data_IF_140785153011
#
_entry.id   IF_140785153011
#
_cell.length_a   1.000
_cell.length_b   1.000
_cell.length_c   1.000
_cell.angle_alpha   90.00
_cell.angle_beta   90.00
_cell.angle_gamma   90.00
#
_symmetry.space_group_name_H-M   'P 1'
#
loop_
_entity.id
_entity.type
_entity.pdbx_description
1 polymer ?
#
# COMPACT_ATOMS: atom_id res chain seq x y z
N UNK A 1 -2.68 17.81 16.54
CA UNK A 1 -1.73 18.04 15.83
C UNK A 1 -0.66 16.98 15.99
N UNK A 2 -0.06 16.06 15.16
CA UNK A 2 1.26 15.23 15.38
C UNK A 2 2.57 15.42 13.90
N UNK A 3 3.11 15.40 14.35
CA UNK A 3 5.13 14.87 13.76
C UNK A 3 4.98 13.47 12.81
N UNK A 4 4.51 13.60 11.76
CA UNK A 4 4.33 12.37 11.13
C UNK A 4 5.64 12.75 9.99
N UNK A 5 6.39 11.47 10.16
CA UNK A 5 7.43 11.22 8.91
C UNK A 5 7.23 10.35 8.18
N UNK A 6 6.95 10.36 6.91
CA UNK A 6 6.69 9.54 5.73
C UNK A 6 7.88 8.97 5.10
N UNK A 7 8.25 7.65 5.16
CA UNK A 7 9.17 6.98 4.34
C UNK A 7 8.59 6.84 2.96
N UNK A 8 9.39 7.60 2.15
CA UNK A 8 8.93 6.93 0.75
C UNK A 8 7.95 8.00 0.06
N UNK A 9 7.92 8.84 -0.26
CA UNK A 9 7.40 10.10 -0.93
C UNK A 9 6.53 9.79 -2.15
N UNK A 10 6.66 8.42 -3.28
CA UNK A 10 6.23 7.98 -4.45
C UNK A 10 4.90 8.44 -4.74
N UNK A 11 4.77 7.67 -5.40
CA UNK A 11 2.97 7.85 -6.63
C UNK A 11 1.97 7.75 -5.38
N UNK A 12 2.02 6.86 -4.51
CA UNK A 12 1.07 6.80 -2.90
C UNK A 12 1.41 8.08 -2.32
N UNK A 13 2.83 8.05 -1.61
CA UNK A 13 3.70 8.78 -0.84
C UNK A 13 3.39 10.32 -0.75
N UNK A 14 3.73 10.68 -2.14
CA UNK A 14 3.36 12.55 -2.49
C UNK A 14 1.65 12.61 -1.67
N UNK A 15 0.88 12.42 -2.80
CA UNK A 15 0.05 13.07 -2.16
C UNK A 15 -0.85 12.23 -0.61
N UNK A 16 -0.31 11.24 0.01
CA UNK A 16 -0.48 11.42 1.23
C UNK A 16 -0.03 12.40 2.14
N UNK A 17 1.49 12.37 1.36
CA UNK A 17 2.21 13.34 2.59
C UNK A 17 1.06 14.97 2.42
N UNK A 18 0.86 15.08 1.11
CA UNK A 18 -0.09 16.44 1.12
C UNK A 18 -1.29 16.64 1.80
N UNK A 19 -1.84 15.35 1.87
CA UNK A 19 -3.34 15.39 2.42
C UNK A 19 -3.18 15.70 4.14
N UNK A 20 -1.86 14.60 4.78
CA UNK A 20 -1.61 14.79 5.73
C UNK A 20 -1.24 16.25 6.69
N UNK A 21 -0.75 16.74 5.56
CA UNK A 21 -0.04 18.53 6.05
C UNK A 21 -1.77 18.81 6.18
N UNK A 22 -2.88 19.00 6.14
CA UNK A 22 -3.76 19.57 6.88
C UNK A 22 -3.69 19.66 7.67
N UNK A 23 -3.34 18.78 8.60
CA UNK A 23 -3.53 18.52 9.88
C UNK A 23 -2.42 17.92 10.94
N UNK A 24 -1.30 18.08 10.21
CA UNK A 24 0.23 17.13 10.54
C UNK A 24 1.09 18.00 10.18
N UNK A 25 2.02 18.53 11.14
CA UNK A 25 3.57 18.61 10.89
C UNK A 25 4.12 17.25 10.12
N UNK A 26 4.45 17.33 8.50
CA UNK A 26 4.38 16.49 7.95
C UNK A 26 5.87 16.47 7.52
N UNK A 27 6.81 15.38 7.64
CA UNK A 27 9.03 15.06 6.81
C UNK A 27 7.71 13.84 5.80
N UNK A 28 8.82 13.73 4.92
CA UNK A 28 9.41 12.99 3.44
C UNK A 28 10.25 12.59 3.56
N UNK A 29 10.59 11.26 2.74
CA UNK A 29 11.77 10.78 2.30
C UNK A 29 11.67 10.46 1.16
N UNK A 30 12.68 10.18 0.16
CA UNK A 30 12.96 10.60 -1.06
C UNK A 30 14.39 10.02 -1.44
N UNK A 31 14.89 9.06 -2.58
CA UNK A 31 15.79 7.95 -2.21
C UNK A 31 16.94 9.30 -3.16
N UNK A 32 17.05 10.09 -3.85
CA UNK A 32 17.68 11.09 -4.58
C UNK A 32 17.49 12.18 -3.80
N UNK A 33 18.01 13.21 -3.82
CA UNK A 33 18.60 14.85 -3.75
C UNK A 33 17.51 15.74 -5.09
N UNK A 34 17.64 14.97 -6.28
CA UNK A 34 16.63 15.63 -7.27
C UNK A 34 15.04 15.49 -6.78
N UNK A 35 14.84 14.16 -6.35
CA UNK A 35 13.07 13.96 -6.21
C UNK A 35 13.01 14.55 -4.53
N UNK A 36 13.82 14.57 -3.70
CA UNK A 36 13.93 15.56 -2.74
C UNK A 36 13.64 17.36 -2.90
N UNK A 37 14.30 17.46 -3.52
CA UNK A 37 14.42 19.25 -4.48
C UNK A 37 12.86 19.64 -4.69
N UNK A 38 12.09 18.61 -5.43
CA UNK A 38 10.56 18.09 -6.13
C UNK A 38 10.03 18.67 -4.62
N UNK A 39 10.10 17.87 -3.38
CA UNK A 39 8.97 18.27 -2.55
C UNK A 39 8.95 19.83 -2.07
N UNK A 40 10.36 20.04 -1.96
CA UNK A 40 9.66 21.83 -1.92
C UNK A 40 8.96 22.67 -2.60
N UNK A 41 9.02 22.31 -3.93
CA UNK A 41 7.53 22.91 -5.05
C UNK A 41 6.09 22.59 -4.45
N UNK A 42 6.29 21.49 -3.48
CA UNK A 42 4.94 20.71 -3.06
C UNK A 42 4.44 21.47 -1.60
N UNK A 43 5.36 22.17 -0.97
CA UNK A 43 5.52 22.88 0.19
C UNK A 43 5.71 21.88 1.61
N UNK A 44 6.60 20.71 0.81
CA UNK A 44 6.73 19.46 2.18
C UNK A 44 8.06 19.29 2.68
N UNK A 45 8.56 19.51 3.75
CA UNK A 45 10.03 19.57 3.81
C UNK A 45 10.59 18.18 4.01
N UNK A 46 11.63 17.84 2.71
CA UNK A 46 11.85 16.80 2.32
C UNK A 46 13.25 16.16 2.84
N UNK A 47 13.30 14.87 2.98
CA UNK A 47 15.17 14.60 3.26
C UNK A 47 15.71 13.33 2.53
N UNK A 48 16.34 13.30 1.91
CA UNK A 48 17.39 12.09 1.25
C UNK A 48 16.99 10.97 2.35
N UNK A 49 16.80 9.63 1.76
CA UNK A 49 16.45 8.06 2.35
C UNK A 49 16.53 7.06 1.40
N UNK A 50 17.83 6.21 1.68
CA UNK A 50 17.70 5.00 0.99
C UNK A 50 18.06 3.84 1.79
N UNK A 51 16.46 2.98 2.55
CA UNK A 51 16.44 1.81 3.04
C UNK A 51 17.45 0.84 3.20
N UNK A 52 17.93 0.82 1.52
CA UNK A 52 19.55 -0.27 0.91
C UNK A 52 20.42 -0.15 1.55
N UNK A 53 20.98 1.55 2.25
CA UNK A 53 22.61 1.53 2.96
C UNK A 53 22.21 0.58 4.42
N UNK A 54 20.97 1.59 4.92
CA UNK A 54 20.66 1.00 6.31
C UNK A 54 21.90 1.74 6.80
N UNK A 55 21.93 3.52 7.34
CA UNK A 55 22.66 3.89 7.68
C UNK A 55 21.86 4.07 9.02
N UNK A 56 22.56 4.60 9.86
CA UNK A 56 22.56 5.11 11.45
C UNK A 56 21.40 6.25 11.38
N UNK A 57 21.72 7.20 10.70
CA UNK A 57 21.42 8.57 10.72
C UNK A 57 19.96 8.89 10.83
N UNK A 58 19.06 7.71 10.04
CA UNK A 58 17.62 7.82 10.29
C UNK A 58 16.87 7.79 11.44
N UNK A 59 17.37 7.33 12.74
CA UNK A 59 16.60 7.87 14.16
C UNK A 59 17.32 9.00 14.52
N UNK A 60 18.51 9.94 13.78
CA UNK A 60 18.87 10.96 14.28
C UNK A 60 17.68 12.28 13.49
N UNK A 61 17.26 11.80 12.31
CA UNK A 61 16.30 12.56 11.45
C UNK A 61 15.15 12.09 12.14
N UNK A 62 14.51 11.06 13.09
CA UNK A 62 13.19 11.04 13.54
C UNK A 62 13.42 11.51 14.87
N UNK A 63 14.49 12.28 15.55
CA UNK A 63 14.93 12.32 16.98
C UNK A 63 14.54 14.28 16.46
N UNK A 64 15.33 15.00 15.80
CA UNK A 64 15.37 15.95 15.24
C UNK A 64 14.17 16.67 15.05
N UNK A 65 13.76 15.73 14.03
CA UNK A 65 12.23 16.58 13.79
C UNK A 65 10.74 16.00 14.96
N UNK A 66 11.17 15.02 16.18
CA UNK A 66 10.19 15.20 16.91
C UNK A 66 8.84 14.53 16.70
N UNK A 67 9.21 13.02 15.50
CA UNK A 67 8.62 11.95 14.90
C UNK A 67 7.71 11.50 16.17
N UNK A 68 6.44 11.37 16.00
CA UNK A 68 5.73 10.50 16.48
C UNK A 68 5.07 9.71 16.09
N UNK A 69 5.04 9.67 14.81
CA UNK A 69 4.18 8.48 13.49
C UNK A 69 5.17 8.88 12.30
N UNK A 70 5.53 7.39 12.24
CA UNK A 70 6.36 7.05 11.21
C UNK A 70 5.24 6.47 10.14
N UNK A 71 5.40 6.66 9.51
CA UNK A 71 4.63 5.94 8.03
C UNK A 71 5.57 5.44 6.66
N UNK A 72 5.79 4.22 6.83
CA UNK A 72 6.49 3.57 5.35
C UNK A 72 5.87 3.19 4.12
N UNK A 73 5.96 4.21 2.97
CA UNK A 73 4.90 3.83 1.64
C UNK A 73 5.94 3.66 0.41
N UNK A 74 6.89 2.19 0.81
CA UNK A 74 8.22 2.36 -0.31
C UNK A 74 7.79 0.69 -0.58
N UNK A 75 7.86 0.24 -2.12
CA UNK A 75 7.66 -0.77 -2.49
C UNK A 75 8.32 -1.78 -2.51
N UNK A 76 8.20 -3.10 -2.32
CA UNK A 76 9.33 -4.10 -2.10
C UNK A 76 10.17 -4.42 -3.18
N UNK A 77 9.76 -3.70 -3.91
CA UNK A 77 10.91 -3.71 -5.28
C UNK A 77 10.86 -4.99 -6.52
N UNK A 78 10.08 -6.20 -6.10
CA UNK A 78 9.75 -7.44 -6.68
C UNK A 78 10.48 -7.19 -8.28
N UNK A 79 9.64 -6.29 -9.03
CA UNK A 79 10.11 -5.94 -10.11
C UNK A 79 11.31 -5.48 -10.83
N UNK A 80 11.92 -5.24 -9.79
CA UNK A 80 13.79 -4.99 -9.52
C UNK A 80 14.78 -5.92 -9.51
N UNK A 81 13.85 -7.12 -8.88
CA UNK A 81 14.77 -8.36 -8.42
C UNK A 81 15.08 -8.30 -7.13
N UNK A 82 14.98 -7.12 -6.56
CA UNK A 82 15.39 -6.88 -5.19
C UNK A 82 14.17 -7.14 -3.80
N UNK A 83 13.38 -8.05 -3.83
CA UNK A 83 12.34 -8.24 -3.18
C UNK A 83 12.35 -8.80 -2.06
N UNK A 84 13.54 -9.57 -2.05
CA UNK A 84 14.65 -9.98 -0.83
C UNK A 84 15.13 -9.12 0.12
N UNK A 85 14.87 -8.12 -0.01
CA UNK A 85 15.49 -6.94 0.58
C UNK A 85 14.49 -6.05 1.68
N UNK A 86 13.26 -6.46 0.56
CA UNK A 86 11.85 -5.30 1.63
C UNK A 86 12.36 -5.94 3.25
N UNK A 87 12.20 -7.28 3.64
CA UNK A 87 12.12 -7.19 4.96
C UNK A 87 13.00 -7.01 5.75
N UNK A 88 14.41 -7.16 5.45
CA UNK A 88 15.62 -6.79 6.08
C UNK A 88 15.48 -4.72 6.08
N UNK A 89 14.40 -4.20 5.14
CA UNK A 89 14.01 -2.66 5.27
C UNK A 89 12.81 -2.18 6.29
N UNK A 90 12.08 -3.23 6.38
CA UNK A 90 11.03 -3.07 7.39
C UNK A 90 11.91 -3.00 8.53
N UNK A 91 12.92 -3.94 9.01
CA UNK A 91 13.31 -5.00 9.93
C UNK A 91 14.27 -3.63 10.41
N UNK A 92 14.72 -3.05 9.68
CA UNK A 92 16.14 -1.57 9.66
C UNK A 92 15.01 -0.23 10.07
N UNK A 93 13.61 -0.16 9.41
CA UNK A 93 13.18 0.48 9.62
C UNK A 93 12.50 1.08 11.30
N UNK A 94 11.96 -0.56 11.51
CA UNK A 94 11.09 -0.62 12.90
C UNK A 94 12.60 -0.45 14.04
N UNK A 95 14.00 -0.58 13.83
CA UNK A 95 14.95 -0.72 14.50
C UNK A 95 15.09 1.16 14.98
N UNK A 96 14.65 1.70 13.75
CA UNK A 96 15.37 3.36 13.51
C UNK A 96 14.06 3.75 14.53
N UNK A 97 13.03 3.45 14.15
CA UNK A 97 11.66 3.79 14.84
C UNK A 97 11.53 4.30 16.36
N UNK A 98 12.25 2.84 16.98
CA UNK A 98 12.61 2.33 18.08
C UNK A 98 13.61 3.08 18.76
N UNK A 99 14.58 3.50 18.20
CA UNK A 99 15.91 4.07 18.67
C UNK A 99 15.63 5.71 18.90
N UNK A 100 14.62 6.00 18.41
CA UNK A 100 13.91 7.62 18.31
C UNK A 100 12.85 7.47 18.99
N UNK A 101 12.14 6.79 19.43
CA UNK A 101 10.91 6.37 20.68
C UNK A 101 9.51 7.43 19.99
N UNK A 102 9.59 6.41 18.38
CA UNK A 102 8.54 7.13 17.73
C UNK A 102 7.57 5.92 18.18
N UNK A 103 6.38 6.66 18.53
CA UNK A 103 5.23 6.41 19.07
C UNK A 103 4.53 4.50 18.34
N UNK A 104 4.49 5.05 17.28
CA UNK A 104 3.17 4.71 15.97
C UNK A 104 4.08 4.58 14.74
N UNK A 105 4.06 2.98 14.01
CA UNK A 105 4.71 2.70 12.89
C UNK A 105 3.03 2.55 11.87
N UNK A 106 3.02 3.23 10.59
CA UNK A 106 1.75 2.48 10.04
C UNK A 106 2.63 2.11 8.40
N UNK A 107 2.38 0.93 8.01
CA UNK A 107 2.58 0.25 6.90
C UNK A 107 1.70 0.20 5.92
N UNK A 108 2.40 0.53 4.67
CA UNK A 108 1.46 0.12 3.63
C UNK A 108 1.98 -0.86 3.02
N UNK A 109 1.05 -2.14 3.15
CA UNK A 109 1.55 -3.56 3.19
C UNK A 109 0.93 -3.58 1.49
N UNK A 110 0.38 -5.34 1.39
CA UNK A 110 -0.52 -5.13 -0.18
C UNK A 110 -1.18 -6.68 0.05
N UNK A 111 -2.16 -6.94 -0.53
CA UNK A 111 -2.98 -8.32 -0.69
C UNK A 111 -2.31 -8.80 -1.09
N UNK A 112 -0.96 -8.77 -2.12
CA UNK A 112 -0.84 -10.19 -2.35
C UNK A 112 0.10 -11.07 -0.95
N UNK A 113 -0.35 -11.05 0.38
CA UNK A 113 0.57 -11.43 1.30
C UNK A 113 -0.38 -12.85 1.58
N UNK A 114 -1.75 -12.96 0.51
CA UNK A 114 -2.67 -13.53 0.72
C UNK A 114 -2.34 -14.94 0.26
N UNK A 115 -3.01 -16.32 0.35
CA UNK A 115 -2.97 -17.51 -0.62
C UNK A 115 -3.09 -17.38 -1.81
N UNK A 116 -2.75 -18.29 -2.86
CA UNK A 116 -3.48 -18.10 -4.19
C UNK A 116 -4.49 -19.34 -4.19
N UNK A 117 -5.68 -18.69 -3.94
CA UNK A 117 -6.54 -19.69 -3.76
C UNK A 117 -8.42 -19.15 -3.94
N UNK A 118 -8.89 -19.34 -4.79
CA UNK A 118 -10.18 -19.09 -5.02
C UNK A 118 -11.42 -19.01 -3.83
N UNK A 119 -11.10 -18.12 -2.65
CA UNK A 119 -11.63 -18.26 -1.60
C UNK A 119 -11.77 -16.52 -1.19
N UNK A 120 -12.47 -15.88 -0.77
CA UNK A 120 -12.69 -14.86 0.30
C UNK A 120 -11.97 -14.55 1.34
N UNK A 121 -10.95 -13.78 1.31
CA UNK A 121 -9.93 -13.13 1.83
C UNK A 121 -10.22 -11.92 3.07
N UNK A 122 -9.51 -12.56 4.00
CA UNK A 122 -10.22 -11.71 5.43
C UNK A 122 -8.33 -11.71 6.30
N UNK A 123 -8.39 -10.50 7.09
CA UNK A 123 -7.01 -10.37 7.97
C UNK A 123 -6.46 -12.03 8.44
N UNK A 124 -7.16 -12.40 9.04
CA UNK A 124 -6.72 -13.90 9.67
C UNK A 124 -6.30 -15.00 8.90
N UNK A 125 -6.62 -14.46 7.43
CA UNK A 125 -6.00 -15.66 6.05
C UNK A 125 -4.64 -15.52 5.50
N UNK A 126 -4.21 -14.66 6.31
CA UNK A 126 -2.81 -14.36 6.22
C UNK A 126 -1.57 -14.09 6.77
N UNK A 127 -0.72 -14.74 7.78
CA UNK A 127 0.05 -14.69 8.62
C UNK A 127 1.31 -15.25 8.17
N UNK A 128 2.70 -15.06 9.09
CA UNK A 128 4.08 -15.86 8.79
C UNK A 128 4.34 -16.72 8.69
N UNK A 129 3.07 -17.67 9.67
CA UNK A 129 2.73 -18.61 10.68
C UNK A 129 2.30 -20.01 9.26
N UNK A 130 1.44 -19.27 8.37
CA UNK A 130 0.23 -19.70 7.80
C UNK A 130 1.39 -20.07 6.71
N UNK A 131 2.03 -18.69 6.16
CA UNK A 131 2.61 -19.18 5.14
C UNK A 131 3.79 -20.55 4.86
N UNK A 132 4.29 -20.39 6.13
CA UNK A 132 5.40 -21.34 6.68
C UNK A 132 5.25 -22.52 5.92
N UNK A 133 4.30 -23.01 6.56
CA UNK A 133 3.34 -24.18 6.36
C UNK A 133 2.40 -24.64 4.91
N UNK A 134 1.77 -23.63 4.58
CA UNK A 134 1.34 -23.76 3.33
C UNK A 134 1.54 -23.54 2.15
N UNK A 135 2.03 -24.33 1.00
CA UNK A 135 2.38 -24.35 -0.37
C UNK A 135 1.67 -22.89 -1.19
N UNK A 136 0.60 -22.67 -1.04
CA UNK A 136 -0.41 -21.61 -2.03
C UNK A 136 0.30 -20.66 -1.68
N UNK A 137 0.76 -19.90 -0.54
CA UNK A 137 1.80 -18.74 -0.47
C UNK A 137 2.88 -18.57 -1.49
N UNK A 138 2.84 -17.81 -2.66
CA UNK A 138 4.67 -17.61 -3.12
C UNK A 138 5.30 -17.08 -2.29
N UNK A 139 6.01 -16.68 -2.68
CA UNK A 139 7.84 -16.48 -2.34
C UNK A 139 7.70 -15.08 -2.15
N UNK A 140 6.50 -13.85 -2.89
CA UNK A 140 6.79 -12.93 -2.36
C UNK A 140 5.82 -12.32 -0.95
N UNK A 141 4.45 -13.30 -1.20
CA UNK A 141 3.91 -13.62 0.15
C UNK A 141 4.53 -13.73 1.41
N UNK A 142 5.45 -14.36 1.47
CA UNK A 142 6.07 -14.75 2.37
C UNK A 142 7.22 -13.34 2.71
N UNK A 143 8.22 -13.46 1.97
CA UNK A 143 9.03 -12.08 2.06
C UNK A 143 7.86 -10.69 2.75
N UNK A 144 6.64 -10.08 2.22
CA UNK A 144 5.50 -9.11 2.77
C UNK A 144 5.39 -9.57 4.13
N UNK A 145 5.06 -10.66 4.13
CA UNK A 145 4.63 -11.14 5.34
C UNK A 145 5.77 -11.50 6.66
N UNK A 146 7.13 -11.57 6.52
CA UNK A 146 8.32 -11.78 7.11
C UNK A 146 7.88 -9.92 7.50
N UNK A 147 8.12 -9.10 6.20
CA UNK A 147 8.31 -7.60 7.11
C UNK A 147 7.09 -7.24 7.83
N UNK A 148 5.76 -7.33 7.51
CA UNK A 148 4.81 -7.54 8.23
C UNK A 148 5.18 -7.76 9.85
N UNK A 149 5.51 -8.70 9.90
CA UNK A 149 6.17 -9.89 11.24
C UNK A 149 6.91 -9.06 11.85
N UNK A 150 8.01 -7.94 11.16
CA UNK A 150 8.88 -7.13 11.87
C UNK A 150 8.34 -5.96 12.38
N UNK A 151 7.05 -5.09 12.16
CA UNK A 151 6.23 -4.46 12.45
C UNK A 151 5.29 -4.79 13.40
N UNK A 152 4.88 -5.98 13.78
CA UNK A 152 3.68 -6.55 14.73
C UNK A 152 4.88 -6.53 15.76
N UNK A 153 5.59 -7.36 15.97
CA UNK A 153 6.71 -7.71 16.82
C UNK A 153 7.34 -6.52 16.78
N UNK A 154 7.53 -5.44 17.06
CA UNK A 154 7.81 -4.29 17.20
C UNK A 154 7.71 -3.64 18.56
N UNK A 155 6.91 -3.88 19.16
CA UNK A 155 6.12 -3.26 20.78
C UNK A 155 5.98 -1.97 20.57
N UNK A 156 5.93 -1.42 19.20
CA UNK A 156 5.40 0.08 19.10
C UNK A 156 3.66 -0.03 18.50
N UNK A 157 3.02 0.75 18.83
CA UNK A 157 1.81 0.68 18.57
C UNK A 157 2.07 1.04 17.12
N UNK A 158 0.91 -0.11 16.27
CA UNK A 158 1.11 -0.21 14.80
C UNK A 158 0.14 -0.33 14.43
N UNK A 159 -0.44 0.20 12.97
CA UNK A 159 -1.12 -0.72 12.13
C UNK A 159 -0.49 -1.21 10.52
N UNK A 160 -1.25 -2.00 9.81
CA UNK A 160 -0.63 -2.32 8.50
C UNK A 160 -1.59 -2.07 7.83
N UNK A 161 -1.83 -1.37 6.65
CA UNK A 161 -2.78 -0.91 6.11
C UNK A 161 -2.27 -2.34 4.64
N UNK A 162 -3.22 -3.45 4.20
CA UNK A 162 -2.86 -4.27 2.81
C UNK A 162 -3.52 -3.51 1.60
N UNK A 163 -2.95 -2.76 1.19
CA UNK A 163 -4.08 -2.01 0.24
C UNK A 163 -3.91 -3.24 -1.21
N UNK A 164 -4.87 -3.48 -1.99
CA UNK A 164 -5.37 -4.35 -3.43
C UNK A 164 -4.35 -3.60 -4.26
N UNK A 165 -4.99 -3.84 -5.45
CA UNK A 165 -4.74 -3.23 -6.77
C UNK A 165 -4.90 -1.46 -6.88
N UNK A 166 -3.63 -1.18 -6.88
CA UNK A 166 -3.70 0.11 -6.98
C UNK A 166 -4.17 1.03 -8.12
N UNK A 167 -5.14 1.63 -8.35
CA UNK A 167 -5.21 2.57 -9.57
C UNK A 167 -5.33 3.96 -9.23
N UNK A 168 -5.95 5.13 -10.45
CA UNK A 168 -5.61 6.58 -10.37
C UNK A 168 -5.18 7.52 -10.74
N UNK A 169 -4.97 8.43 -10.57
CA UNK A 169 -4.02 9.61 -11.85
C UNK A 169 -2.93 8.59 -12.08
N UNK A 170 -2.63 9.19 -13.59
CA UNK A 170 -1.36 8.67 -13.77
C UNK A 170 -1.40 7.05 -13.90
N UNK A 171 -2.39 6.36 -13.67
CA UNK A 171 -2.03 4.53 -13.27
C UNK A 171 -3.55 3.88 -13.47
N UNK A 172 -4.22 4.56 -14.51
CA UNK A 172 -5.37 3.75 -15.05
C UNK A 172 -5.44 2.83 -15.96
N UNK A 173 -6.36 1.66 -15.65
CA UNK A 173 -6.12 0.50 -15.70
C UNK A 173 -6.08 -0.25 -16.91
N UNK A 174 -6.46 1.04 -18.38
CA UNK A 174 -6.70 0.69 -19.48
C UNK A 174 -5.32 1.01 -20.01
N UNK A 175 -4.17 1.66 -19.44
CA UNK A 175 -2.86 1.46 -19.55
C UNK A 175 -2.18 -0.04 -19.67
N UNK A 176 -2.59 -0.81 -18.69
CA UNK A 176 -2.51 -2.20 -18.53
C UNK A 176 -3.07 -3.28 -18.83
N UNK A 177 -4.08 -3.06 -19.51
CA UNK A 177 -5.23 -4.14 -20.53
C UNK A 177 -4.03 -4.76 -21.70
N UNK A 178 -3.41 -4.20 -22.13
CA UNK A 178 -2.70 -4.74 -23.17
C UNK A 178 -1.61 -5.43 -23.03
N UNK A 179 -1.15 -5.29 -21.43
CA UNK A 179 0.37 -5.70 -21.04
C UNK A 179 -0.28 -7.11 -20.66
N UNK A 180 -1.27 -7.56 -20.17
CA UNK A 180 -1.78 -8.84 -19.34
C UNK A 180 -2.30 -9.98 -20.47
N UNK A 181 -1.03 -11.02 -20.03
CA UNK A 181 -1.45 -12.67 -20.53
C UNK A 181 -2.66 -12.49 -21.32
N UNK A 182 -3.41 -12.32 -19.69
CA UNK A 182 -5.19 -13.01 -19.97
C UNK A 182 -5.70 -11.64 -18.81
N UNK A 183 -7.24 -12.25 -18.90
CA UNK A 183 -8.17 -11.66 -18.06
C UNK A 183 -9.11 -12.39 -17.96
N UNK A 184 -9.32 -12.70 -16.73
CA UNK A 184 -10.44 -13.48 -16.11
C UNK A 184 -11.66 -13.46 -15.88
N UNK A 185 -12.92 -13.91 -16.22
CA UNK A 185 -14.26 -13.50 -15.72
C UNK A 185 -14.35 -14.17 -14.78
N UNK A 186 -13.79 -15.25 -13.64
CA UNK A 186 -14.68 -15.75 -12.34
C UNK A 186 -13.49 -14.97 -11.46
N UNK A 187 -12.59 -14.30 -12.15
CA UNK A 187 -11.60 -13.52 -11.04
C UNK A 187 -12.06 -12.30 -10.81
N UNK A 188 -11.92 -11.71 -9.35
CA UNK A 188 -12.35 -10.66 -8.70
C UNK A 188 -11.54 -9.63 -9.50
N UNK A 189 -11.64 -8.55 -9.48
CA UNK A 189 -10.55 -7.26 -9.77
C UNK A 189 -9.79 -6.97 -8.68
N UNK A 190 -10.17 -6.69 -7.49
CA UNK A 190 -9.95 -6.40 -6.43
C UNK A 190 -8.82 -4.98 -6.21
N UNK A 191 -9.44 -3.97 -6.82
CA UNK A 191 -9.14 -2.72 -6.76
C UNK A 191 -9.13 -1.88 -5.66
N UNK A 192 -8.23 -0.68 -5.51
CA UNK A 192 -8.52 0.46 -4.60
C UNK A 192 -8.04 1.89 -5.35
N UNK A 193 -8.67 2.94 -5.57
CA UNK A 193 -8.76 4.00 -5.57
C UNK A 193 -7.28 4.67 -4.87
N UNK A 194 -6.46 5.69 -5.20
CA UNK A 194 -5.73 6.49 -4.76
C UNK A 194 -6.15 7.32 -3.38
N UNK A 195 -7.30 7.64 -3.65
CA UNK A 195 -8.15 8.78 -2.77
C UNK A 195 -8.23 7.73 -1.15
N UNK A 196 -8.89 6.32 -1.70
CA UNK A 196 -9.43 5.45 -0.81
C UNK A 196 -8.13 4.78 -0.09
N UNK A 197 -7.24 4.63 -0.69
CA UNK A 197 -5.59 4.34 -0.07
C UNK A 197 -5.35 5.52 0.87
N UNK A 198 -4.75 6.82 0.37
CA UNK A 198 -4.87 7.92 1.46
C UNK A 198 -5.42 8.07 2.63
N UNK A 199 -6.96 7.96 2.32
CA UNK A 199 -8.03 7.95 3.27
C UNK A 199 -7.83 7.09 4.11
N UNK A 200 -7.78 5.92 4.02
CA UNK A 200 -7.24 4.69 4.70
C UNK A 200 -5.88 4.61 5.56
N UNK A 201 -5.04 4.95 5.00
CA UNK A 201 -3.89 5.60 5.86
C UNK A 201 -4.19 6.54 6.96
N UNK A 202 -4.46 7.91 6.23
CA UNK A 202 -5.09 8.66 7.47
C UNK A 202 -5.55 8.13 8.47
N UNK A 203 -6.70 7.72 8.33
CA UNK A 203 -7.84 6.98 9.21
C UNK A 203 -6.77 6.05 10.25
N UNK A 204 -5.91 4.55 9.30
CA UNK A 204 -5.05 4.17 10.31
C UNK A 204 -4.25 5.01 11.41
N UNK A 205 -3.63 6.26 10.99
CA UNK A 205 -2.47 6.76 11.41
C UNK A 205 -2.92 7.44 12.87
N UNK A 206 -4.33 7.86 12.42
CA UNK A 206 -5.08 8.71 13.38
C UNK A 206 -6.11 7.86 14.91
N UNK A 207 -6.72 6.80 14.13
CA UNK A 207 -7.93 6.32 14.84
C UNK A 207 -7.56 5.18 14.99
N UNK A 208 -6.87 4.02 14.83
CA UNK A 208 -6.39 2.67 14.35
C UNK A 208 -4.89 2.44 15.50
N UNK A 209 -5.27 1.43 16.42
CA UNK A 209 -3.98 0.93 17.27
C UNK A 209 -3.93 -0.96 17.17
N UNK A 210 -2.85 -1.20 17.29
CA UNK A 210 -2.30 -2.56 16.79
C UNK A 210 -3.40 -3.26 15.69
N UNK A 211 -3.70 -3.11 14.44
CA UNK A 211 -4.70 -3.64 13.79
C UNK A 211 -3.88 -3.77 12.29
N UNK A 212 -4.16 -4.86 11.99
CA UNK A 212 -4.09 -5.28 10.39
C UNK A 212 -5.29 -5.08 9.69
N UNK A 213 -5.55 -4.58 8.73
CA UNK A 213 -6.66 -4.15 7.98
C UNK A 213 -6.23 -4.20 6.40
N UNK A 214 -7.39 -4.87 5.74
CA UNK A 214 -7.44 -5.20 3.88
C UNK A 214 -7.91 -3.54 3.89
N UNK A 215 -7.35 -2.90 2.98
CA UNK A 215 -7.76 -2.04 1.96
C UNK A 215 -8.39 -2.15 0.61
N UNK A 216 -9.76 -2.41 0.57
CA UNK A 216 -10.09 -2.63 -1.06
C UNK A 216 -11.13 -2.19 -1.60
N UNK A 217 -11.91 -1.48 -2.74
CA UNK A 217 -13.30 -1.37 -3.01
C UNK A 217 -14.12 -2.44 -2.57
N UNK A 218 -15.25 -2.07 -1.67
CA UNK A 218 -15.88 -3.17 -1.05
C UNK A 218 -16.96 -3.83 -2.02
N UNK A 219 -17.73 -3.36 -3.37
CA UNK A 219 -17.93 -4.14 -4.25
C UNK A 219 -17.01 -4.15 -5.48
N UNK A 220 -17.13 -5.02 -6.21
CA UNK A 220 -16.20 -5.69 -7.35
C UNK A 220 -16.62 -6.78 -8.46
N UNK A 221 -16.39 -6.21 -9.71
CA UNK A 221 -16.58 -7.11 -10.72
C UNK A 221 -15.54 -7.94 -11.33
N UNK A 222 -16.03 -8.79 -12.03
CA UNK A 222 -14.52 -9.65 -12.63
C UNK A 222 -13.38 -8.99 -13.42
N UNK A 223 -12.36 -9.31 -13.59
CA UNK A 223 -11.45 -8.72 -14.08
C UNK A 223 -11.53 -8.41 -15.72
N UNK A 224 -12.27 -9.46 -16.18
CA UNK A 224 -12.29 -9.22 -17.80
C UNK A 224 -13.46 -8.00 -17.80
N UNK A 225 -14.31 -8.29 -16.73
CA UNK A 225 -15.06 -6.71 -16.67
C UNK A 225 -14.91 -5.50 -16.56
N UNK A 226 -13.64 -5.71 -15.49
CA UNK A 226 -13.15 -3.91 -14.38
C UNK A 226 -12.19 -3.60 -15.99
N UNK A 227 -11.79 -4.53 -16.43
CA UNK A 227 -10.46 -3.98 -17.94
C UNK A 227 -11.35 -3.38 -19.03
N UNK A 228 -12.50 -4.49 -19.27
CA UNK A 228 -14.11 -3.60 -20.37
C UNK A 228 -13.52 -2.56 -20.33
N UNK A 229 -14.76 -2.52 -18.91
CA UNK A 229 -15.27 -0.64 -18.50
C UNK A 229 -13.69 0.19 -18.14
N UNK A 230 -12.83 -0.12 -17.81
CA UNK A 230 -11.63 0.77 -17.66
C UNK A 230 -11.06 0.86 -19.77
N UNK A 231 -11.50 0.29 -20.42
CA UNK A 231 -10.85 0.44 -21.86
C UNK A 231 -11.92 1.53 -22.48
N UNK A 232 -13.30 1.08 -22.42
CA UNK A 232 -14.59 2.00 -22.44
C UNK A 232 -14.61 3.50 -21.86
N UNK A 233 -14.00 3.74 -21.04
CA UNK A 233 -14.20 5.36 -19.73
C UNK A 233 -12.52 5.84 -20.56
N UNK A 234 -12.16 5.32 -20.65
CA UNK A 234 -10.37 5.58 -22.01
C UNK A 234 -11.04 6.52 -23.62
N UNK A 235 -12.06 5.58 -24.07
CA UNK A 235 -12.28 6.18 -24.86
C UNK A 235 -11.76 5.13 -26.09
N UNK A 236 -11.23 3.59 -25.88
CA UNK A 236 -10.05 3.34 -26.42
C UNK A 236 -10.46 1.80 -26.91
N UNK A 237 -10.95 1.87 -28.09
CA UNK A 237 -11.13 0.43 -28.86
C UNK A 237 -10.21 -0.71 -28.69
N UNK A 238 -8.84 -1.20 -28.29
CA UNK A 238 -8.07 -1.60 -27.93
C UNK A 238 -8.72 -3.45 -27.30
N UNK A 239 -8.64 -4.28 -28.15
CA UNK A 239 -8.92 -6.07 -27.49
C UNK A 239 -8.67 -6.19 -26.36
N UNK A 240 -9.53 -6.78 -25.72
CA UNK A 240 -8.78 -7.39 -24.29
C UNK A 240 -8.08 -8.45 -24.47
N UNK A 241 -6.77 -9.17 -23.81
CA UNK A 241 -6.23 -9.68 -24.17
C UNK A 241 -7.56 -11.20 -23.68
N UNK A 242 -6.78 -12.39 -24.15
CA UNK A 242 -7.49 -13.93 -23.99
C UNK A 242 -8.20 -13.65 -22.48
N UNK A 243 -9.33 -13.83 -22.91
CA UNK A 243 -10.11 -13.99 -21.97
C UNK A 243 -10.60 -15.49 -21.49
N UNK A 244 -10.02 -15.89 -20.13
CA UNK A 244 -9.97 -17.48 -19.34
C UNK A 244 -11.26 -17.16 -18.07
N UNK A 245 -11.37 -18.16 -17.45
CA UNK A 245 -11.95 -18.69 -16.42
C UNK A 245 -11.91 -19.22 -15.41
N UNK A 246 -10.56 -18.56 -15.04
CA UNK A 246 -9.47 -18.89 -13.99
C UNK A 246 -10.17 -18.16 -12.52
N UNK A 247 -10.82 -19.16 -11.78
CA UNK A 247 -11.11 -18.38 -10.08
C UNK A 247 -9.76 -17.91 -9.60
N UNK A 248 -9.95 -16.88 -9.26
CA UNK A 248 -9.12 -16.25 -7.86
C UNK A 248 -9.81 -15.73 -6.38
N UNK A 249 -8.81 -15.44 -5.80
CA UNK A 249 -9.01 -14.69 -4.41
C UNK A 249 -10.01 -13.46 -4.62
N UNK A 250 -10.92 -13.13 -3.41
CA UNK A 250 -11.66 -12.01 -3.12
C UNK A 250 -10.78 -11.57 -1.73
N UNK A 251 -10.38 -10.28 -2.00
CA UNK A 251 -10.20 -9.39 -0.95
C UNK A 251 -11.99 -8.88 -0.21
N UNK A 252 -11.90 -8.93 0.83
CA UNK A 252 -12.49 -8.43 1.99
C UNK A 252 -12.23 -7.03 2.52
N UNK A 253 -13.29 -6.19 2.58
CA UNK A 253 -12.78 -4.78 3.29
C UNK A 253 -13.56 -4.25 4.22
N UNK A 254 -14.91 -5.52 5.44
CA UNK A 254 -15.71 -5.53 5.63
C UNK A 254 -15.51 -5.26 7.41
N UNK A 255 -13.67 -5.89 7.69
CA UNK A 255 -13.10 -4.98 8.96
C UNK A 255 -12.44 -3.62 8.70
N UNK A 256 -12.61 -3.01 8.01
CA UNK A 256 -12.01 -1.54 7.81
C UNK A 256 -13.27 -0.43 8.22
N UNK A 257 -14.11 -1.22 6.90
CA UNK A 257 -15.29 -0.27 7.16
C UNK A 257 -16.08 -0.66 8.87
N UNK A 258 -16.31 -1.47 9.51
CA UNK A 258 -16.57 -2.15 10.97
C UNK A 258 -15.85 -0.79 11.77
N UNK A 259 -14.26 -0.84 11.28
CA UNK A 259 -13.68 -0.28 12.58
C UNK A 259 -13.67 1.76 12.40
N UNK A 260 -14.63 2.20 11.23
CA UNK A 260 -15.16 3.07 10.99
C UNK A 260 -15.09 3.82 9.87
N UNK A 261 -14.00 3.28 8.89
CA UNK A 261 -13.56 3.96 7.21
C UNK A 261 -14.79 4.40 6.37
N UNK A 262 -14.87 5.39 6.12
CA UNK A 262 -16.15 5.00 5.56
C UNK A 262 -15.43 5.33 3.57
N UNK A 263 -15.36 4.45 2.27
CA UNK A 263 -14.58 4.60 1.28
C UNK A 263 -15.52 5.62 0.10
N UNK A 264 -14.80 6.21 -0.33
CA UNK A 264 -15.18 7.28 -1.61
C UNK A 264 -15.80 6.49 -2.96
N UNK A 265 -15.41 5.24 -2.40
CA UNK A 265 -15.95 4.64 -3.85
C UNK A 265 -16.65 3.37 -3.42
N UNK A 266 -17.48 3.29 -3.63
CA UNK A 266 -18.11 1.46 -3.16
C UNK A 266 -18.02 0.60 -3.98
N UNK A 267 -17.73 0.62 -4.79
CA UNK A 267 -17.63 0.20 -6.25
C UNK A 267 -16.63 0.55 -7.28
N UNK A 268 -15.32 -0.88 -7.67
CA UNK A 268 -14.79 -0.83 -8.47
C UNK A 268 -14.90 -0.09 -9.89
N UNK A 269 -15.97 0.25 -10.36
CA UNK A 269 -16.28 0.92 -11.73
C UNK A 269 -16.28 1.94 -11.42
N UNK A 270 -16.86 2.84 -10.21
CA UNK A 270 -17.17 3.91 -9.44
C UNK A 270 -15.46 4.88 -10.07
N UNK A 271 -14.27 4.11 -9.32
CA UNK A 271 -13.25 4.03 -9.53
C UNK A 271 -12.28 4.35 -10.80
N UNK A 272 -13.11 4.27 -11.60
CA UNK A 272 -12.60 4.51 -13.08
C UNK A 272 -13.05 5.76 -14.25
N UNK A 273 -13.69 6.73 -13.17
CA UNK A 273 -14.10 8.01 -13.76
C UNK A 273 -12.91 8.73 -13.77
N UNK A 274 -12.34 9.17 -15.12
CA UNK A 274 -11.60 10.27 -15.46
C UNK A 274 -11.43 11.30 -15.02
N UNK A 275 -12.56 11.69 -14.70
CA UNK A 275 -12.24 13.14 -13.70
C UNK A 275 -11.89 13.21 -12.42
N UNK A 276 -11.05 13.10 -12.15
CA UNK A 276 -10.00 13.72 -10.57
C UNK A 276 -8.15 13.49 -10.89
#
# INVERSE_FOLDING_TARGET
MSTITLIGAGWLGLPLAQALTENHQVYTSRTQTAGMLELTQHGITGFVCDLSLRDQSLSQHFIAQKSEIVIGSFPPGFRKGRGQEYAQQWQYLVAQAKLANVRKIVMVSSTSVYPDIAQPMSEQDASLSLAQSDSNFSEGARIMLQAEQHVIDSGLDYVIVRCSGLIGPNRHPSRFAARLAQVSQLAPANMLHQKDAIGALIFASEKLSKQVVNATTPQTVSKAEFYQAALAAAELDSPLPPIVDIADKRILSDKLSQLGYQFHYSHTLEALALNE
#
